data_IF_629864905182
#
_entry.id   IF_629864905182
#
_cell.length_a   1.000
_cell.length_b   1.000
_cell.length_c   1.000
_cell.angle_alpha   90.00
_cell.angle_beta   90.00
_cell.angle_gamma   90.00
#
_symmetry.space_group_name_H-M   'P 1'
#
loop_
_entity.id
_entity.type
_entity.pdbx_description
1 polymer ?
#
# COMPACT_ATOMS: atom_id res chain seq x y z
N UNK A 1 -24.93 -8.31 16.17
CA UNK A 1 -23.77 -7.23 16.30
C UNK A 1 -23.28 -7.06 15.20
N UNK A 2 -22.53 -6.09 14.60
CA UNK A 2 -22.02 -5.17 13.33
C UNK A 2 -20.88 -5.82 13.16
N UNK A 3 -19.56 -5.43 12.13
CA UNK A 3 -18.53 -5.80 11.56
C UNK A 3 -17.46 -4.77 11.94
N UNK A 4 -18.24 -3.48 12.35
CA UNK A 4 -17.08 -2.79 12.69
C UNK A 4 -16.35 -3.40 14.34
N UNK A 5 -17.47 -3.64 14.46
CA UNK A 5 -17.39 -4.20 16.47
C UNK A 5 -16.57 -5.06 16.16
N UNK A 6 -16.81 -6.38 15.28
CA UNK A 6 -15.66 -7.50 15.20
C UNK A 6 -14.57 -7.20 14.80
N UNK A 7 -14.07 -6.74 14.44
CA UNK A 7 -12.99 -5.67 13.93
C UNK A 7 -12.40 -5.14 15.37
N UNK A 8 -12.99 -4.37 16.22
CA UNK A 8 -12.41 -3.81 17.41
C UNK A 8 -12.70 -4.96 18.31
N UNK A 9 -12.89 -5.82 18.46
CA UNK A 9 -13.04 -7.00 19.04
C UNK A 9 -11.53 -7.77 19.05
N UNK A 10 -11.09 -7.87 17.26
CA UNK A 10 -10.26 -8.28 17.06
C UNK A 10 -8.63 -7.98 17.55
N UNK A 11 -8.51 -6.22 17.02
CA UNK A 11 -7.73 -5.67 17.32
C UNK A 11 -7.61 -5.12 19.11
N UNK A 12 -8.51 -5.42 19.53
CA UNK A 12 -8.20 -5.79 21.11
C UNK A 12 -7.80 -6.73 21.16
N UNK A 13 -8.18 -8.15 20.84
CA UNK A 13 -7.01 -9.79 21.12
C UNK A 13 -5.96 -9.24 20.98
N UNK A 14 -5.02 -8.33 19.85
CA UNK A 14 -4.41 -8.40 19.16
C UNK A 14 -3.64 -7.40 19.91
N UNK A 15 -4.12 -6.31 21.26
CA UNK A 15 -3.28 -5.39 21.40
C UNK A 15 -3.44 -3.67 20.76
N UNK A 16 -3.57 -3.80 19.78
CA UNK A 16 -3.82 -2.79 18.65
C UNK A 16 -4.69 -1.88 19.23
N UNK A 17 -5.30 -1.31 19.66
CA UNK A 17 -6.32 -0.48 20.20
C UNK A 17 -5.53 0.36 21.09
N UNK A 18 -5.97 1.63 21.11
CA UNK A 18 -5.74 2.61 22.44
C UNK A 18 -6.19 2.51 23.37
N UNK A 19 -5.88 3.11 24.53
CA UNK A 19 -6.37 2.49 26.34
C UNK A 19 -7.49 2.91 26.17
N UNK A 20 -7.91 3.79 25.22
CA UNK A 20 -9.40 4.58 25.25
C UNK A 20 -10.41 3.71 24.78
N UNK A 21 -10.09 2.96 23.65
CA UNK A 21 -10.85 2.05 22.43
C UNK A 21 -10.86 0.98 23.60
N UNK A 22 -9.60 0.45 24.13
CA UNK A 22 -9.54 -1.11 24.96
C UNK A 22 -10.43 -1.01 26.10
N UNK A 23 -10.69 0.48 26.62
CA UNK A 23 -12.09 0.61 28.10
C UNK A 23 -13.27 0.12 27.48
N UNK A 24 -13.58 1.00 26.63
CA UNK A 24 -14.77 0.95 26.00
C UNK A 24 -15.16 -0.76 25.36
N UNK A 25 -14.31 -1.30 24.82
CA UNK A 25 -14.28 -2.70 24.99
C UNK A 25 -14.55 -4.23 25.83
N UNK A 26 -13.93 -3.35 26.99
CA UNK A 26 -13.64 -3.79 27.83
C UNK A 26 -15.21 -3.79 29.01
N UNK A 27 -15.89 -2.90 28.75
CA UNK A 27 -17.19 -2.66 29.43
C UNK A 27 -18.29 -3.14 28.43
N UNK A 28 -17.87 -3.03 27.13
CA UNK A 28 -18.65 -4.10 26.33
C UNK A 28 -18.83 -5.32 26.53
N UNK A 29 -17.42 -5.86 26.43
CA UNK A 29 -17.56 -7.20 26.96
C UNK A 29 -18.31 -7.31 28.59
N UNK A 30 -18.38 -6.69 29.69
CA UNK A 30 -19.02 -6.73 30.84
C UNK A 30 -20.31 -6.48 30.65
N UNK A 31 -20.80 -6.03 29.44
CA UNK A 31 -22.58 -6.37 29.55
C UNK A 31 -23.42 -6.91 28.52
N UNK A 32 -22.36 -7.41 27.23
CA UNK A 32 -23.18 -8.26 25.92
C UNK A 32 -22.56 -9.03 25.98
N UNK A 33 -23.37 -10.54 26.19
CA UNK A 33 -22.80 -12.24 26.48
C UNK A 33 -22.80 -12.38 24.75
N UNK A 34 -23.30 -11.75 23.71
CA UNK A 34 -22.91 -11.73 22.41
C UNK A 34 -21.85 -11.40 21.73
N UNK A 35 -20.75 -10.40 22.55
CA UNK A 35 -19.81 -9.81 22.57
C UNK A 35 -18.57 -10.76 22.66
N UNK A 36 -19.03 -11.26 24.15
CA UNK A 36 -18.20 -12.70 24.84
C UNK A 36 -17.94 -13.22 24.08
N UNK A 37 -19.11 -14.23 23.43
CA UNK A 37 -19.21 -15.20 22.99
C UNK A 37 -18.42 -15.28 21.32
N UNK A 38 -17.90 -14.21 20.91
CA UNK A 38 -17.06 -13.45 19.51
C UNK A 38 -15.85 -13.33 20.22
N UNK A 39 -15.33 -13.07 21.16
CA UNK A 39 -14.26 -13.45 21.81
C UNK A 39 -13.52 -14.02 22.14
N UNK A 40 -14.44 -15.01 23.14
CA UNK A 40 -13.85 -16.44 22.97
C UNK A 40 -13.41 -17.21 22.23
N UNK A 41 -14.67 -16.57 21.02
CA UNK A 41 -14.45 -18.01 20.17
C UNK A 41 -13.10 -17.16 19.15
N UNK A 42 -12.34 -16.14 19.00
CA UNK A 42 -11.42 -15.46 18.36
C UNK A 42 -10.01 -15.81 18.92
N UNK A 43 -10.09 -15.95 20.42
CA UNK A 43 -9.30 -16.30 21.59
C UNK A 43 -8.59 -17.98 21.37
N UNK A 44 -9.52 -18.83 20.56
CA UNK A 44 -9.77 -20.55 21.10
C UNK A 44 -8.51 -20.59 19.39
N UNK A 45 -8.24 -20.19 18.73
CA UNK A 45 -7.20 -20.42 17.85
C UNK A 45 -5.94 -20.38 18.11
N UNK A 46 -5.93 -18.87 19.10
CA UNK A 46 -4.41 -18.64 19.89
C UNK A 46 -3.94 -19.48 20.78
N UNK A 47 -5.09 -20.13 21.37
CA UNK A 47 -4.80 -21.10 22.60
C UNK A 47 -4.74 -22.15 22.25
N UNK A 48 -4.61 -22.81 20.89
CA UNK A 48 -4.87 -23.79 20.12
C UNK A 48 -3.19 -23.59 19.50
N UNK A 49 -2.87 -22.60 18.84
CA UNK A 49 -1.33 -22.28 18.30
C UNK A 49 -0.38 -22.08 19.21
N UNK A 50 -1.06 -21.86 20.53
CA UNK A 50 0.52 -21.49 21.42
C UNK A 50 0.31 -22.80 22.20
N UNK A 51 -0.17 -23.73 22.09
CA UNK A 51 -0.40 -25.54 22.51
C UNK A 51 0.47 -26.15 21.46
N UNK A 52 0.29 -25.89 20.46
CA UNK A 52 1.10 -26.46 19.27
C UNK A 52 2.27 -26.19 18.60
N UNK A 53 2.66 -24.94 18.69
CA UNK A 53 3.62 -24.15 18.04
C UNK A 53 5.26 -25.34 18.20
N UNK A 54 5.05 -25.55 16.87
CA UNK A 54 6.75 -26.67 16.67
C UNK A 54 7.81 -25.83 17.20
N UNK A 55 8.54 -26.83 18.75
CA UNK A 55 9.92 -26.09 18.72
C UNK A 55 10.70 -26.27 17.51
N UNK A 56 11.13 -25.30 16.89
CA UNK A 56 12.30 -25.25 16.03
C UNK A 56 13.34 -24.63 16.88
N UNK A 57 14.26 -25.93 16.58
CA UNK A 57 16.16 -25.84 17.18
C UNK A 57 16.62 -25.43 16.22
N UNK A 58 17.87 -24.33 16.82
CA UNK A 58 18.27 -23.77 15.76
C UNK A 58 19.37 -24.28 16.24
N UNK A 59 20.69 -24.86 15.66
CA UNK A 59 21.94 -25.92 15.43
C UNK A 59 23.04 -25.10 16.15
N UNK A 60 22.52 -24.02 16.45
CA UNK A 60 23.72 -23.05 16.79
C UNK A 60 23.14 -22.56 18.66
N UNK A 61 24.67 -22.05 19.61
CA UNK A 61 24.61 -21.81 20.29
C UNK A 61 23.52 -20.38 20.40
N UNK A 62 22.72 -20.11 21.29
CA UNK A 62 22.10 -19.09 21.69
C UNK A 62 22.86 -17.43 21.63
N UNK A 63 23.90 -17.37 21.84
CA UNK A 63 24.79 -16.34 22.11
C UNK A 63 25.39 -15.94 20.85
N UNK A 64 25.68 -17.02 19.84
CA UNK A 64 25.80 -16.64 18.49
C UNK A 64 24.81 -16.44 17.36
N UNK A 65 23.39 -16.86 17.70
CA UNK A 65 22.18 -16.63 17.23
C UNK A 65 21.72 -14.83 16.96
N UNK A 66 22.06 -14.85 18.75
CA UNK A 66 21.86 -13.19 19.05
C UNK A 66 22.50 -12.24 18.39
N UNK A 67 24.18 -12.63 18.21
CA UNK A 67 25.40 -12.24 18.13
C UNK A 67 25.15 -11.39 16.42
N UNK A 68 24.37 -12.22 15.51
CA UNK A 68 23.98 -12.48 14.00
C UNK A 68 22.90 -11.11 13.69
N UNK A 69 22.19 -11.34 14.64
CA UNK A 69 20.47 -10.66 14.92
C UNK A 69 21.18 -9.16 15.01
N UNK A 70 22.30 -9.01 16.29
CA UNK A 70 22.47 -7.28 16.68
C UNK A 70 23.05 -7.10 15.65
N UNK A 71 24.20 -8.10 14.91
CA UNK A 71 25.39 -6.80 13.83
C UNK A 71 24.47 -6.76 12.34
N UNK A 72 23.13 -7.60 12.41
CA UNK A 72 22.37 -6.97 11.07
C UNK A 72 21.66 -5.81 11.29
N UNK A 73 21.01 -5.99 12.58
CA UNK A 73 20.13 -4.18 13.08
C UNK A 73 21.10 -3.63 13.00
N UNK A 74 22.40 -3.26 13.38
CA UNK A 74 23.48 -2.23 13.31
C UNK A 74 24.18 -2.22 11.88
N UNK A 75 23.86 -2.90 11.31
CA UNK A 75 24.29 -3.00 9.54
C UNK A 75 23.25 -2.36 8.76
N UNK A 76 22.02 -2.26 9.34
CA UNK A 76 21.04 -2.10 8.55
C UNK A 76 20.32 -0.47 9.35
N UNK A 77 21.41 -0.07 10.48
CA UNK A 77 20.65 1.13 10.80
C UNK A 77 21.92 1.93 10.14
N UNK A 78 23.24 1.61 9.99
CA UNK A 78 24.18 2.37 9.04
C UNK A 78 23.75 2.68 7.74
N UNK A 79 23.18 1.11 7.15
CA UNK A 79 22.85 1.84 5.35
C UNK A 79 21.73 3.17 5.71
N UNK A 80 20.80 2.39 6.55
CA UNK A 80 19.51 3.52 6.60
C UNK A 80 20.04 4.77 7.16
N UNK A 81 21.13 5.23 7.21
CA UNK A 81 21.66 6.44 7.90
C UNK A 81 22.05 6.91 6.60
N UNK A 82 23.21 6.34 6.07
CA UNK A 82 23.51 6.66 4.52
C UNK A 82 22.24 6.92 3.22
N UNK A 83 21.25 6.05 3.27
CA UNK A 83 20.28 6.17 2.54
C UNK A 83 19.46 7.29 2.71
N UNK A 84 19.67 8.02 3.84
CA UNK A 84 18.82 9.23 4.23
C UNK A 84 19.74 10.52 3.85
N UNK A 85 20.86 10.52 3.66
CA UNK A 85 21.92 11.57 3.40
C UNK A 85 21.99 11.49 2.01
N UNK A 86 21.43 10.44 0.88
CA UNK A 86 21.15 10.47 -0.31
C UNK A 86 20.14 11.62 -0.92
N UNK A 87 19.54 12.03 -0.17
CA UNK A 87 18.34 13.07 -0.37
C UNK A 87 19.23 14.19 -1.18
N UNK A 88 19.63 14.04 -2.44
CA UNK A 88 20.39 15.21 -3.00
C UNK A 88 18.94 16.26 -2.74
N UNK A 89 19.22 17.58 -2.43
CA UNK A 89 18.33 18.70 -2.20
C UNK A 89 18.43 19.12 -3.80
N UNK A 90 17.22 19.31 -4.55
CA UNK A 90 16.80 19.85 -5.75
C UNK A 90 17.76 21.47 -5.76
N UNK A 91 18.86 20.82 -6.72
CA UNK A 91 19.51 21.66 -6.86
C UNK A 91 18.97 23.33 -7.18
N UNK A 92 19.32 24.15 -6.13
CA UNK A 92 18.66 25.12 -5.86
C UNK A 92 18.22 26.00 -7.47
N UNK A 93 19.19 25.71 -8.73
CA UNK A 93 19.06 26.61 -9.05
C UNK A 93 18.40 25.81 -10.35
N UNK A 94 17.14 24.93 -10.28
CA UNK A 94 16.26 24.59 -10.58
C UNK A 94 15.27 25.48 -10.64
N UNK A 95 14.75 26.11 -9.48
CA UNK A 95 13.92 27.16 -8.95
C UNK A 95 13.48 27.76 -9.67
N UNK A 96 15.13 28.39 -10.46
CA UNK A 96 14.97 29.42 -11.79
C UNK A 96 14.22 29.23 -12.99
N UNK A 97 14.49 27.92 -13.15
CA UNK A 97 14.34 27.16 -14.43
C UNK A 97 12.83 26.86 -14.72
N UNK A 98 11.99 26.38 -13.49
CA UNK A 98 10.60 26.21 -13.33
C UNK A 98 9.78 27.43 -14.42
N UNK A 99 9.89 28.94 -13.19
CA UNK A 99 9.24 29.68 -14.24
C UNK A 99 9.30 30.06 -15.52
N UNK A 100 11.09 29.72 -15.93
CA UNK A 100 11.26 29.90 -17.76
C UNK A 100 10.29 28.74 -18.33
N UNK A 101 10.26 27.38 -17.81
CA UNK A 101 9.86 26.37 -18.09
C UNK A 101 8.04 26.28 -19.00
N UNK A 102 7.42 27.77 -17.29
CA UNK A 102 6.22 27.97 -17.77
C UNK A 102 6.18 28.50 -18.95
N UNK A 103 6.44 29.67 -18.84
CA UNK A 103 6.35 30.80 -20.27
C UNK A 103 6.69 29.76 -21.42
N UNK A 104 7.95 29.20 -21.82
CA UNK A 104 8.03 28.74 -22.75
C UNK A 104 6.92 27.78 -23.39
N UNK A 105 6.61 26.79 -22.41
CA UNK A 105 4.86 26.05 -22.74
C UNK A 105 3.98 27.21 -23.19
N UNK A 106 4.02 27.99 -22.45
CA UNK A 106 2.73 29.12 -22.95
C UNK A 106 3.06 29.81 -24.34
N UNK A 107 4.61 29.92 -24.54
CA UNK A 107 4.37 30.62 -25.67
C UNK A 107 4.29 29.64 -27.15
N UNK A 108 4.90 28.11 -26.32
CA UNK A 108 4.51 27.33 -27.65
C UNK A 108 3.10 27.01 -27.56
N UNK A 109 2.18 27.12 -26.87
CA UNK A 109 0.66 26.92 -26.72
C UNK A 109 0.16 27.85 -27.61
N UNK A 110 0.71 29.12 -27.24
CA UNK A 110 -0.07 30.25 -28.38
C UNK A 110 0.06 29.70 -29.58
N UNK A 111 1.83 30.08 -29.88
CA UNK A 111 1.95 29.79 -30.93
C UNK A 111 1.73 28.74 -32.27
N UNK A 112 1.15 27.01 -30.89
CA UNK A 112 0.21 26.60 -32.02
C UNK A 112 -1.30 26.65 -31.77
N UNK A 113 -2.15 27.38 -31.45
CA UNK A 113 -3.41 28.34 -31.12
C UNK A 113 -3.39 29.06 -32.70
N UNK A 114 -2.35 29.93 -32.70
CA UNK A 114 -2.55 31.00 -33.53
C UNK A 114 -2.38 30.07 -34.71
N UNK A 115 -1.60 29.08 -34.82
CA UNK A 115 -1.57 28.20 -36.05
C UNK A 115 -2.48 27.32 -36.87
N UNK A 116 -3.07 27.03 -35.63
CA UNK A 116 -4.45 26.29 -35.71
C UNK A 116 -6.23 27.26 -36.64
N UNK A 117 -5.82 28.37 -35.92
CA UNK A 117 -6.35 29.46 -36.30
C UNK A 117 -6.04 29.35 -38.60
N UNK A 118 -5.40 29.05 -39.00
CA UNK A 118 -5.02 29.98 -40.31
C UNK A 118 -4.73 28.47 -40.93
N UNK A 119 -5.25 27.23 -40.31
CA UNK A 119 -5.19 26.44 -41.62
C UNK A 119 -5.31 24.61 -40.84
N UNK A 120 -7.13 24.73 -40.60
CA UNK A 120 -7.65 23.51 -40.31
C UNK A 120 -7.05 22.16 -41.21
N UNK A 121 -5.96 21.34 -40.61
CA UNK A 121 -5.98 20.18 -41.36
C UNK A 121 -5.82 19.41 -39.73
N UNK A 122 -6.11 18.05 -39.17
CA UNK A 122 -5.83 17.78 -37.95
C UNK A 122 -4.69 17.05 -38.46
N UNK A 123 -3.42 16.75 -38.07
CA UNK A 123 -2.08 15.90 -38.49
C UNK A 123 -2.20 14.99 -36.69
N UNK A 124 -3.06 15.54 -36.07
CA UNK A 124 -2.68 14.59 -34.68
C UNK A 124 -4.07 14.49 -34.37
N UNK A 125 -5.21 13.47 -34.82
CA UNK A 125 -6.34 12.65 -34.27
C UNK A 125 -5.09 11.68 -33.85
N UNK A 126 -4.69 11.84 -32.78
CA UNK A 126 -4.33 10.50 -32.22
C UNK A 126 -5.36 10.23 -31.45
N UNK A 127 -5.87 9.39 -32.35
CA UNK A 127 -6.64 7.77 -32.16
C UNK A 127 -5.83 7.27 -31.24
N UNK A 128 -5.51 7.83 -29.88
CA UNK A 128 -5.79 6.84 -28.35
C UNK A 128 -6.83 5.92 -27.92
N UNK A 129 -7.48 5.68 -28.54
CA UNK A 129 -8.56 4.69 -28.28
C UNK A 129 -7.97 3.36 -28.53
N UNK A 130 -7.00 3.06 -27.68
CA UNK A 130 -6.07 1.23 -27.27
C UNK A 130 -7.95 0.33 -27.30
N UNK A 131 -8.77 0.78 -27.85
CA UNK A 131 -9.81 -0.49 -28.45
C UNK A 131 -8.55 -1.86 -27.87
N UNK A 132 -8.83 -2.26 -26.63
CA UNK A 132 -8.63 -3.86 -26.42
C UNK A 132 -9.70 -4.70 -26.81
N UNK A 133 -9.25 -5.14 -27.99
CA UNK A 133 -11.14 -6.08 -28.55
C UNK A 133 -10.23 -7.56 -27.37
N UNK A 134 -11.17 -7.55 -26.34
CA UNK A 134 -10.85 -8.64 -25.80
C UNK A 134 -11.77 -9.79 -26.19
N UNK A 135 -11.68 -11.00 -27.27
CA UNK A 135 -12.33 -12.26 -28.01
C UNK A 135 -13.22 -12.97 -26.82
N UNK A 136 -13.42 -12.17 -25.70
CA UNK A 136 -14.53 -13.39 -24.93
C UNK A 136 -15.52 -12.05 -24.35
N UNK A 137 -16.71 -12.22 -24.72
CA UNK A 137 -17.94 -11.64 -24.19
C UNK A 137 -18.10 -11.96 -22.85
N UNK A 138 -17.35 -12.98 -22.22
CA UNK A 138 -18.13 -13.31 -20.83
C UNK A 138 -16.86 -13.16 -19.62
N UNK A 139 -15.79 -12.48 -20.40
CA UNK A 139 -14.53 -12.07 -19.33
C UNK A 139 -14.00 -10.56 -19.38
N UNK A 140 -14.74 -9.85 -17.93
CA UNK A 140 -14.05 -8.50 -17.85
C UNK A 140 -12.50 -7.94 -17.33
N UNK A 141 -12.08 -7.96 -17.16
CA UNK A 141 -10.58 -7.62 -16.78
C UNK A 141 -9.99 -6.14 -16.74
N UNK A 142 -9.46 -6.14 -15.83
CA UNK A 142 -8.90 -4.87 -15.41
C UNK A 142 -7.19 -4.46 -15.18
N UNK A 143 -6.46 -3.84 -16.04
CA UNK A 143 -5.08 -3.67 -15.24
C UNK A 143 -4.74 -2.61 -14.79
N UNK A 144 -4.04 -2.27 -13.86
CA UNK A 144 -3.56 -0.91 -13.46
C UNK A 144 -2.12 -1.52 -13.03
N UNK A 145 -1.31 -0.37 -13.63
CA UNK A 145 0.06 -0.53 -13.38
C UNK A 145 0.64 0.56 -12.38
N UNK A 146 0.99 0.28 -11.34
CA UNK A 146 1.49 0.83 -9.91
C UNK A 146 2.89 1.09 -10.31
N UNK A 147 3.39 2.43 -10.72
CA UNK A 147 4.77 2.78 -10.81
C UNK A 147 5.71 2.96 -9.98
N UNK A 148 5.10 3.19 -8.37
CA UNK A 148 5.41 3.20 -7.30
C UNK A 148 5.91 2.31 -6.72
N UNK A 149 4.96 1.28 -6.97
CA UNK A 149 5.66 -0.25 -6.53
C UNK A 149 6.07 -1.22 -7.61
N UNK A 150 6.54 -1.08 -8.82
CA UNK A 150 7.12 -1.75 -9.74
C UNK A 150 6.02 -2.84 -10.28
N UNK A 151 4.60 -2.38 -10.10
CA UNK A 151 3.46 -4.31 -10.07
C UNK A 151 2.97 -3.49 -11.32
N UNK A 152 2.46 -4.52 -11.75
CA UNK A 152 0.94 -4.70 -12.50
C UNK A 152 -0.21 -5.98 -11.80
N UNK A 153 -1.12 -4.84 -11.19
CA UNK A 153 -1.96 -5.61 -10.94
C UNK A 153 -3.37 -5.90 -12.57
N UNK A 154 -3.68 -7.06 -12.07
CA UNK A 154 -4.15 -7.76 -13.08
C UNK A 154 -5.57 -8.21 -12.69
N UNK A 155 -7.34 -7.42 -12.43
CA UNK A 155 -8.41 -7.57 -12.07
C UNK A 155 -9.04 -8.90 -12.77
N UNK A 156 -9.20 -10.18 -12.67
CA UNK A 156 -9.92 -10.64 -13.73
C UNK A 156 -11.58 -10.93 -13.03
N UNK A 157 -12.84 -10.38 -13.08
CA UNK A 157 -13.80 -10.95 -13.15
C UNK A 157 -14.41 -12.11 -13.61
N UNK A 158 -15.06 -13.45 -13.38
CA UNK A 158 -15.11 -14.32 -14.24
C UNK A 158 -16.59 -14.74 -13.73
N UNK A 159 -17.97 -13.88 -14.03
CA UNK A 159 -19.26 -14.04 -13.68
C UNK A 159 -19.21 -15.74 -13.97
N UNK A 160 -19.94 -16.68 -12.83
CA UNK A 160 -20.14 -17.59 -13.60
C UNK A 160 -21.77 -17.67 -12.66
N UNK A 161 -22.35 -18.28 -13.77
CA UNK A 161 -23.85 -18.14 -13.16
C UNK A 161 -24.36 -19.63 -12.79
#
# INVERSE_FOLDING_TARGET
>A
MNHETELKLQAYLDGELSESEATAIREMLASDPQARSVTDALEAPRTILLANEPELKVPETREFYWSKIRRQIELGEEQGAVANAGQAAPAWWLRFLAPAGLLAVLIVLIALSLRAREGASPIWAMDDGHEIETPLEETSSFSFRSEAAAMTVVWVDSHRE
#
